data_IF_492867528152
#
_entry.id   IF_492867528152
#
_cell.length_a   1.000
_cell.length_b   1.000
_cell.length_c   1.000
_cell.angle_alpha   90.00
_cell.angle_beta   90.00
_cell.angle_gamma   90.00
#
_symmetry.space_group_name_H-M   'P 1'
#
loop_
_entity.id
_entity.type
_entity.pdbx_description
1 polymer ?
#
# COMPACT_ATOMS: atom_id res chain seq x y z
N UNK A 1 16.30 9.73 13.39
CA UNK A 1 14.91 9.01 12.55
C UNK A 1 14.65 10.34 11.43
N UNK A 2 14.94 10.65 10.41
CA UNK A 2 15.01 11.99 9.16
C UNK A 2 13.30 11.89 8.85
N UNK A 3 12.85 12.80 9.65
CA UNK A 3 11.49 13.18 9.53
C UNK A 3 11.23 12.96 8.05
N UNK A 4 9.98 12.86 7.69
CA UNK A 4 9.66 12.84 6.16
C UNK A 4 8.90 13.91 5.87
N UNK A 5 9.72 13.97 5.02
CA UNK A 5 8.89 15.43 3.76
C UNK A 5 7.47 15.75 3.78
N UNK A 6 7.10 16.58 4.34
CA UNK A 6 5.38 16.40 4.60
C UNK A 6 4.90 17.74 3.95
N UNK A 7 3.82 17.59 3.25
CA UNK A 7 3.26 19.06 2.91
C UNK A 7 2.87 20.09 4.35
N UNK A 8 3.12 21.45 4.33
CA UNK A 8 3.10 22.38 4.95
C UNK A 8 1.40 22.12 6.09
N UNK A 9 0.57 21.88 5.45
CA UNK A 9 -0.70 21.81 6.02
C UNK A 9 -0.79 20.48 6.88
N UNK A 10 0.30 19.14 6.79
CA UNK A 10 0.26 18.33 7.63
C UNK A 10 0.93 18.17 8.61
N UNK A 11 1.90 19.29 8.53
CA UNK A 11 3.19 20.38 9.67
C UNK A 11 2.39 20.68 10.90
N UNK A 12 1.68 21.13 9.96
CA UNK A 12 1.10 23.00 11.29
C UNK A 12 -0.48 22.34 11.21
N UNK A 13 -0.28 21.21 12.36
CA UNK A 13 -1.23 20.73 13.14
C UNK A 13 -1.80 21.71 13.97
N UNK A 14 -2.56 22.49 14.58
CA UNK A 14 -3.19 22.88 15.73
C UNK A 14 -2.65 22.00 17.13
N UNK A 15 -1.82 22.68 18.13
CA UNK A 15 -1.16 22.05 19.54
C UNK A 15 -2.53 21.67 20.17
N UNK A 16 -3.56 21.02 19.97
CA UNK A 16 -4.48 20.39 20.42
C UNK A 16 -3.72 19.51 21.66
N UNK A 17 -4.10 19.28 23.11
CA UNK A 17 -3.78 17.96 23.56
C UNK A 17 -4.52 16.86 23.41
N UNK A 18 -3.87 15.95 22.92
CA UNK A 18 -4.47 14.44 22.19
C UNK A 18 -5.12 13.92 23.66
N UNK A 19 -6.23 13.87 23.39
CA UNK A 19 -6.98 13.03 24.83
C UNK A 19 -6.49 11.08 24.63
N UNK A 20 -6.63 11.18 25.65
CA UNK A 20 -5.95 9.78 26.32
C UNK A 20 -7.06 8.90 25.57
N UNK A 21 -6.83 8.26 24.92
CA UNK A 21 -7.68 7.16 23.97
C UNK A 21 -8.21 6.11 25.59
N UNK A 22 -9.76 5.43 25.18
CA UNK A 22 -10.10 5.22 25.82
C UNK A 22 -9.40 3.76 26.22
N UNK A 23 -9.46 2.55 27.35
CA UNK A 23 -8.88 1.83 27.83
C UNK A 23 -8.76 0.42 26.52
N UNK A 24 -10.07 0.43 26.04
CA UNK A 24 -10.73 -0.56 25.10
C UNK A 24 -9.66 -0.41 24.14
N UNK A 25 -9.18 0.36 23.34
CA UNK A 25 -8.50 0.91 22.14
C UNK A 25 -6.90 0.21 22.65
N UNK A 26 -6.53 -0.93 21.95
CA UNK A 26 -5.42 -1.82 22.60
C UNK A 26 -4.89 -2.43 21.29
N UNK A 27 -3.80 -1.63 20.75
CA UNK A 27 -2.71 -2.72 19.58
C UNK A 27 -2.71 -4.04 20.06
N UNK A 28 -2.83 -5.02 19.88
CA UNK A 28 -2.06 -6.22 20.14
C UNK A 28 -0.51 -6.77 19.87
N UNK A 29 0.40 -6.62 20.53
CA UNK A 29 1.89 -6.58 20.13
C UNK A 29 2.17 -8.47 20.09
N UNK A 30 1.88 -8.85 18.84
CA UNK A 30 2.37 -10.43 18.59
C UNK A 30 3.70 -10.59 18.41
N UNK A 31 4.58 -10.93 18.71
CA UNK A 31 5.43 -11.74 18.58
C UNK A 31 5.64 -12.70 17.94
N UNK A 32 5.57 -13.43 16.83
CA UNK A 32 5.76 -14.26 16.09
C UNK A 32 6.39 -14.28 14.65
N UNK A 33 7.15 -15.38 14.55
CA UNK A 33 8.45 -16.17 13.36
C UNK A 33 7.00 -15.62 12.35
N UNK A 34 5.95 -15.44 11.95
CA UNK A 34 5.32 -15.47 10.92
C UNK A 34 4.71 -14.00 10.43
N UNK A 35 5.24 -12.57 11.51
CA UNK A 35 5.82 -11.55 11.28
C UNK A 35 6.80 -10.98 10.72
N UNK A 36 7.68 -11.86 11.98
CA UNK A 36 9.25 -11.76 11.14
C UNK A 36 9.67 -12.03 9.44
N UNK A 37 8.84 -13.15 9.37
CA UNK A 37 9.53 -13.75 7.83
C UNK A 37 8.38 -12.76 7.23
N UNK A 38 7.28 -12.08 7.50
CA UNK A 38 6.55 -11.04 6.51
C UNK A 38 7.32 -9.74 6.24
N UNK A 39 7.87 -9.89 7.37
CA UNK A 39 9.02 -7.99 7.30
C UNK A 39 10.06 -8.38 6.15
N UNK A 40 10.93 -10.02 6.54
CA UNK A 40 11.98 -10.19 5.68
C UNK A 40 11.79 -10.26 4.06
N UNK A 41 10.62 -10.85 3.62
CA UNK A 41 10.17 -10.68 2.58
C UNK A 41 9.59 -9.46 1.62
N UNK A 42 9.19 -8.70 2.35
CA UNK A 42 8.73 -7.23 2.52
C UNK A 42 10.06 -6.29 2.07
N UNK A 43 11.32 -6.47 3.12
CA UNK A 43 12.23 -5.96 2.74
C UNK A 43 13.36 -6.48 1.95
N UNK A 44 13.25 -7.89 1.78
CA UNK A 44 14.05 -8.08 0.43
C UNK A 44 14.06 -8.24 -0.73
N UNK A 45 12.66 -8.10 -1.25
CA UNK A 45 12.40 -7.53 -2.72
C UNK A 45 12.22 -5.96 -2.47
N UNK A 46 12.63 -4.70 -1.49
CA UNK A 46 12.57 -3.67 -1.47
C UNK A 46 10.60 -2.73 -1.96
N UNK A 47 9.85 -3.74 -1.17
CA UNK A 47 8.43 -3.27 -1.77
C UNK A 47 7.92 -2.41 -0.17
N UNK A 48 7.12 -1.90 -0.77
CA UNK A 48 6.98 -0.74 0.12
C UNK A 48 5.23 -1.00 0.42
N UNK A 49 4.60 -1.36 1.82
CA UNK A 49 3.97 -1.52 2.55
C UNK A 49 3.12 -0.12 2.97
N UNK A 50 1.74 -0.12 2.91
CA UNK A 50 0.92 0.88 4.04
C UNK A 50 0.97 0.91 5.15
N UNK A 51 1.41 -0.65 5.75
CA UNK A 51 1.20 -1.19 6.81
C UNK A 51 2.35 -0.10 7.53
N UNK A 52 4.11 0.58 6.78
CA UNK A 52 4.69 0.87 7.10
C UNK A 52 4.82 2.47 7.18
N UNK A 53 4.46 2.63 5.88
CA UNK A 53 4.08 4.08 5.30
C UNK A 53 3.31 4.93 6.07
N UNK A 54 2.42 4.02 6.41
CA UNK A 54 1.31 4.85 7.21
C UNK A 54 1.35 4.72 9.04
N UNK A 55 2.25 3.57 9.58
CA UNK A 55 2.33 4.10 10.65
C UNK A 55 1.16 3.00 11.27
N UNK A 56 0.82 2.37 11.04
CA UNK A 56 -0.32 1.27 11.26
C UNK A 56 -0.43 0.75 12.45
N UNK A 57 -1.02 0.97 13.62
CA UNK A 57 -0.62 0.34 15.18
C UNK A 57 -1.23 -1.28 15.07
N UNK A 58 -1.84 -1.89 13.84
CA UNK A 58 -1.81 -3.19 13.67
C UNK A 58 -1.32 -4.39 13.38
N UNK A 59 0.17 -3.73 13.01
CA UNK A 59 0.71 -4.19 11.54
C UNK A 59 1.60 -5.71 11.77
N UNK A 60 2.02 -5.63 13.62
CA UNK A 60 1.79 -7.04 13.99
C UNK A 60 0.81 -8.31 13.83
N UNK A 61 -0.40 -7.38 14.48
CA UNK A 61 -1.43 -8.61 14.23
C UNK A 61 -1.80 -9.19 12.57
N UNK A 62 -1.85 -8.13 11.84
CA UNK A 62 -2.08 -8.72 10.46
C UNK A 62 -1.32 -9.38 9.62
N UNK A 63 0.54 -8.73 9.96
CA UNK A 63 1.24 -9.90 9.26
C UNK A 63 1.40 -10.94 9.92
N UNK A 64 1.61 -10.94 11.77
CA UNK A 64 1.55 -12.48 11.96
C UNK A 64 0.18 -13.62 11.63
N UNK A 65 -1.37 -12.75 10.59
CA UNK A 65 -2.29 -13.62 10.07
C UNK A 65 -1.28 -13.57 8.84
N UNK A 66 -0.81 -13.39 8.11
CA UNK A 66 -0.51 -13.27 6.53
C UNK A 66 -0.85 -12.50 5.78
N UNK A 67 -1.10 -11.09 6.30
CA UNK A 67 -1.97 -10.29 5.43
C UNK A 67 -1.20 -8.81 5.68
N UNK A 68 -0.96 -8.54 4.60
CA UNK A 68 -0.15 -7.77 4.08
C UNK A 68 -1.11 -6.54 2.87
N UNK A 69 -1.06 -5.37 2.95
CA UNK A 69 -1.45 -3.92 2.19
C UNK A 69 0.04 -3.62 1.49
N UNK A 70 0.14 -4.08 0.00
CA UNK A 70 1.02 -3.57 -0.66
C UNK A 70 0.47 -2.41 -1.27
N UNK A 71 1.72 -1.12 -1.12
CA UNK A 71 1.55 -0.05 -2.12
C UNK A 71 2.41 -0.09 -2.69
N UNK A 72 1.70 0.46 -3.85
CA UNK A 72 2.34 0.60 -5.46
C UNK A 72 2.81 1.54 -5.71
N UNK A 73 3.46 2.07 -6.92
CA UNK A 73 4.20 3.02 -7.85
C UNK A 73 4.86 3.72 -6.56
N UNK A 74 5.77 3.51 -5.74
CA UNK A 74 6.18 4.11 -4.62
C UNK A 74 5.88 4.61 -3.61
N UNK A 75 6.86 5.28 -2.93
CA UNK A 75 6.57 5.77 -1.55
C UNK A 75 6.12 7.13 -1.55
N UNK A 76 5.74 7.85 -2.45
CA UNK A 76 5.55 9.07 -2.27
C UNK A 76 4.60 9.54 -3.60
N UNK A 77 3.68 10.57 -2.62
CA UNK A 77 2.12 10.44 -3.44
C UNK A 77 2.79 12.13 -3.75
N UNK A 78 1.55 12.07 -4.51
CA UNK A 78 1.10 13.88 -5.06
C UNK A 78 0.66 14.48 -4.10
N UNK A 79 0.27 13.73 -3.77
CA UNK A 79 -1.11 14.90 -2.79
C UNK A 79 -1.16 14.62 -1.72
N UNK A 80 -1.66 15.76 -0.38
CA UNK A 80 -1.27 15.82 0.49
C UNK A 80 -2.83 15.86 1.66
N UNK A 81 -3.06 14.54 1.57
CA UNK A 81 -4.21 14.25 2.14
C UNK A 81 -4.02 14.31 4.05
N UNK A 82 -4.90 15.18 4.40
CA UNK A 82 -4.99 15.50 5.93
C UNK A 82 -4.68 14.40 6.40
N UNK A 83 -5.35 13.62 6.69
CA UNK A 83 -5.32 12.07 7.33
C UNK A 83 -4.45 11.12 6.82
N UNK A 84 -3.46 11.05 5.91
CA UNK A 84 -2.67 10.58 5.40
C UNK A 84 -0.85 10.57 5.83
N UNK A 85 -0.82 9.26 6.36
CA UNK A 85 1.08 9.83 6.77
C UNK A 85 1.88 9.53 6.09
N UNK A 86 1.62 9.04 4.69
CA UNK A 86 2.24 8.80 3.36
C UNK A 86 3.37 9.87 3.29
N UNK A 87 4.66 9.71 2.60
CA UNK A 87 4.99 10.98 2.27
C UNK A 87 5.20 12.13 1.16
N UNK A 88 4.52 13.07 0.77
CA UNK A 88 4.27 13.60 0.04
C UNK A 88 5.40 14.41 -1.08
N UNK A 89 5.16 14.91 -2.18
CA UNK A 89 6.41 15.06 -2.59
C UNK A 89 5.71 14.77 -4.50
N UNK A 90 7.16 14.86 -4.96
CA UNK A 90 7.87 14.68 -6.53
C UNK A 90 7.79 12.76 -6.71
N UNK A 91 7.37 12.04 -7.36
CA UNK A 91 7.76 10.66 -7.35
C UNK A 91 8.82 10.43 -7.84
N UNK A 92 8.94 8.91 -7.90
CA UNK A 92 10.42 8.76 -8.99
C UNK A 92 9.79 8.11 -9.81
N UNK A 93 10.38 7.90 -11.11
CA UNK A 93 9.87 6.90 -12.65
C UNK A 93 9.29 5.38 -11.54
N UNK A 94 8.29 4.62 -12.46
CA UNK A 94 7.99 3.05 -11.99
C UNK A 94 9.11 2.25 -12.12
N UNK A 95 8.87 1.87 -11.25
CA UNK A 95 9.50 0.34 -11.29
C UNK A 95 9.24 -0.82 -12.08
N UNK A 96 9.72 -1.19 -13.10
CA UNK A 96 8.94 -1.60 -14.12
C UNK A 96 9.32 -3.50 -13.45
N UNK A 97 9.69 -3.46 -12.52
CA UNK A 97 10.15 -5.00 -11.95
C UNK A 97 8.91 -5.45 -10.79
N UNK A 98 8.74 -3.81 -10.43
CA UNK A 98 7.22 -4.23 -9.18
C UNK A 98 5.99 -5.13 -9.59
N UNK A 99 5.23 -5.31 -10.60
CA UNK A 99 4.86 -6.54 -10.60
C UNK A 99 5.34 -8.10 -10.42
N UNK A 100 6.27 -8.17 -11.00
CA UNK A 100 6.88 -9.24 -10.57
C UNK A 100 7.43 -9.65 -9.36
N UNK A 101 7.63 -8.37 -8.51
CA UNK A 101 8.40 -8.38 -7.28
C UNK A 101 6.83 -9.09 -6.36
N UNK A 102 5.91 -8.09 -6.66
CA UNK A 102 4.94 -8.21 -5.83
C UNK A 102 4.08 -9.15 -5.95
N UNK A 103 4.29 -10.38 -6.93
CA UNK A 103 3.52 -11.49 -7.24
C UNK A 103 4.31 -12.76 -6.74
N UNK A 104 6.05 -12.22 -6.80
CA UNK A 104 6.52 -13.17 -5.77
C UNK A 104 6.45 -13.10 -4.86
N UNK A 105 6.31 -12.30 -3.84
CA UNK A 105 6.05 -11.83 -2.30
C UNK A 105 4.89 -12.08 -2.17
N UNK A 106 3.65 -11.91 -2.51
CA UNK A 106 2.59 -12.61 -2.76
C UNK A 106 2.19 -14.46 -2.76
N UNK A 107 3.05 -15.11 -3.60
CA UNK A 107 3.72 -16.24 -3.43
C UNK A 107 4.77 -16.69 -2.32
N UNK A 108 5.84 -16.36 -1.50
CA UNK A 108 6.60 -16.41 -0.84
C UNK A 108 5.88 -15.84 0.28
N UNK A 109 4.93 -15.56 0.64
CA UNK A 109 3.96 -15.36 2.45
C UNK A 109 2.76 -16.24 1.75
N UNK A 110 2.23 -16.93 0.72
CA UNK A 110 1.35 -17.94 0.75
C UNK A 110 0.06 -17.06 1.05
N UNK A 111 -0.18 -15.67 0.75
CA UNK A 111 -1.30 -15.31 0.87
C UNK A 111 -2.36 -15.65 0.50
N UNK A 112 -3.70 -15.70 1.17
CA UNK A 112 -5.17 -15.89 0.93
C UNK A 112 -5.68 -14.64 0.34
N UNK A 113 -5.50 -13.47 0.66
CA UNK A 113 -6.08 -12.28 0.17
C UNK A 113 -5.07 -11.54 0.60
N UNK A 114 -4.64 -10.58 -0.43
CA UNK A 114 -3.99 -9.26 -0.73
C UNK A 114 -4.98 -8.18 -1.18
N UNK A 115 -4.19 -7.24 -0.62
CA UNK A 115 -4.70 -5.99 -0.72
C UNK A 115 -3.72 -5.06 -1.33
N UNK A 116 -4.03 -4.63 -2.62
CA UNK A 116 -3.11 -3.54 -3.36
C UNK A 116 -3.55 -2.39 -3.75
N UNK A 117 -2.97 -1.40 -2.89
CA UNK A 117 -3.13 0.13 -2.66
C UNK A 117 -2.00 0.75 -3.72
N UNK A 118 -2.07 2.32 -3.78
CA UNK A 118 -1.18 2.98 -4.23
C UNK A 118 -0.38 4.24 -3.67
N UNK A 119 0.05 5.07 -3.81
CA UNK A 119 0.02 6.38 -3.87
C UNK A 119 -0.25 6.97 -5.07
N UNK A 120 -0.69 8.39 -5.41
CA UNK A 120 -1.59 9.27 -6.10
C UNK A 120 -0.47 9.47 -7.14
N UNK A 121 -0.68 8.87 -7.95
CA UNK A 121 0.20 8.89 -9.47
C UNK A 121 -0.51 10.54 -10.67
N UNK A 122 -0.79 11.35 -9.95
CA UNK A 122 -1.69 13.04 -10.57
C UNK A 122 -0.60 12.84 -11.81
N UNK A 123 0.58 12.73 -11.61
CA UNK A 123 2.12 13.10 -12.89
C UNK A 123 2.15 12.29 -14.05
N UNK A 124 1.18 11.00 -13.66
CA UNK A 124 0.93 10.23 -14.64
C UNK A 124 0.12 10.74 -15.66
N UNK A 125 -0.25 10.23 -16.61
CA UNK A 125 -1.24 10.69 -18.20
C UNK A 125 -2.29 9.70 -17.59
N UNK A 126 -2.21 8.36 -17.43
CA UNK A 126 -3.32 7.06 -17.03
C UNK A 126 -3.52 7.02 -15.31
N UNK A 127 -2.54 7.88 -14.18
CA UNK A 127 -2.69 7.95 -13.27
C UNK A 127 -2.50 6.74 -12.40
N UNK A 128 -1.55 5.99 -13.09
CA UNK A 128 -1.15 4.76 -12.96
C UNK A 128 -2.07 3.57 -13.23
N UNK A 129 -2.96 3.92 -13.43
CA UNK A 129 -4.32 2.64 -14.17
C UNK A 129 -3.81 1.57 -15.04
N UNK A 130 -2.53 1.27 -15.66
CA UNK A 130 -1.84 0.52 -16.32
C UNK A 130 -0.71 -0.21 -15.46
N UNK A 131 -0.13 0.32 -14.73
CA UNK A 131 0.76 -0.01 -13.60
C UNK A 131 -0.25 -1.35 -12.56
N UNK A 132 -1.22 -0.39 -12.53
CA UNK A 132 -2.52 -1.45 -11.44
C UNK A 132 -2.56 -2.82 -11.94
N UNK A 133 -2.89 -2.33 -13.49
CA UNK A 133 -3.40 -3.94 -14.48
C UNK A 133 -2.07 -4.59 -14.62
N UNK A 134 -1.12 -4.38 -14.68
CA UNK A 134 -0.22 -5.21 -14.84
C UNK A 134 0.42 -6.00 -13.19
N UNK A 135 0.62 -5.40 -11.96
CA UNK A 135 0.68 -6.00 -11.09
C UNK A 135 -1.10 -6.89 -10.85
N UNK A 136 -1.65 -6.39 -11.08
CA UNK A 136 -2.36 -7.29 -10.54
C UNK A 136 -2.46 -8.28 -11.71
N UNK A 137 -2.85 -8.68 -12.48
CA UNK A 137 -2.30 -9.55 -13.92
C UNK A 137 -1.25 -10.38 -13.32
N UNK A 138 -0.03 -9.70 -13.42
CA UNK A 138 0.91 -10.54 -12.76
C UNK A 138 1.09 -11.30 -11.23
N UNK A 139 -0.14 -10.87 -10.64
CA UNK A 139 -0.09 -11.66 -9.16
C UNK A 139 -1.03 -12.68 -9.79
N UNK A 140 -2.41 -12.52 -10.47
CA UNK A 140 -2.84 -13.52 -10.87
C UNK A 140 -2.36 -14.55 -10.99
N UNK A 141 -1.60 -14.23 -12.31
CA UNK A 141 -1.14 -15.64 -12.94
C UNK A 141 -0.24 -16.39 -12.19
N UNK A 142 0.78 -16.01 -11.29
CA UNK A 142 1.25 -16.04 -10.18
C UNK A 142 0.50 -16.90 -8.93
N UNK A 143 -0.23 -16.41 -8.72
CA UNK A 143 -1.43 -16.94 -7.58
C UNK A 143 -3.18 -16.67 -7.73
N UNK A 144 -3.07 -17.92 -8.53
CA UNK A 144 -4.50 -18.10 -9.09
C UNK A 144 -5.70 -18.37 -7.78
N UNK A 145 -5.27 -19.18 -6.94
CA UNK A 145 -6.29 -19.23 -5.50
C UNK A 145 -5.95 -17.76 -4.74
N UNK A 146 -5.07 -16.78 -4.81
CA UNK A 146 -5.53 -15.88 -3.96
C UNK A 146 -6.32 -15.48 -4.29
N UNK A 147 -7.05 -14.95 -3.25
CA UNK A 147 -8.13 -13.10 -3.12
C UNK A 147 -7.43 -12.09 -3.77
N UNK A 148 -7.42 -10.98 -5.04
CA UNK A 148 -7.27 -10.45 -5.03
C UNK A 148 -8.09 -9.05 -4.80
N UNK A 149 -8.00 -7.54 -3.83
CA UNK A 149 -8.51 -6.56 -3.69
C UNK A 149 -7.57 -5.59 -4.13
N UNK A 150 -8.16 -4.45 -4.53
CA UNK A 150 -7.60 -3.37 -5.33
C UNK A 150 -7.76 -2.05 -4.66
N UNK A 151 -7.43 -1.00 -4.13
CA UNK A 151 -8.38 -0.37 -3.32
C UNK A 151 -7.12 1.12 -4.04
N UNK A 152 -7.54 1.98 -5.03
CA UNK A 152 -7.18 2.75 -6.28
C UNK A 152 -7.62 4.43 -5.56
N UNK A 153 -6.94 4.85 -6.07
CA UNK A 153 -6.64 6.74 -6.01
C UNK A 153 -8.28 7.00 -7.24
N UNK A 154 -8.78 7.98 -6.96
CA UNK A 154 -9.48 8.21 -7.49
C UNK A 154 -9.50 9.00 -8.89
N UNK A 155 -8.13 8.78 -9.40
CA UNK A 155 -7.75 9.00 -10.61
C UNK A 155 -8.01 10.29 -11.18
N UNK A 156 -8.33 11.22 -10.39
CA UNK A 156 -8.76 12.81 -10.68
C UNK A 156 -8.38 13.47 -12.19
N UNK A 157 -9.58 13.25 -12.95
CA UNK A 157 -9.13 13.85 -14.40
C UNK A 157 -8.85 13.34 -15.33
N UNK A 158 -9.10 11.36 -14.58
CA UNK A 158 -8.25 10.53 -15.78
C UNK A 158 -9.22 9.88 -16.46
N UNK A 159 -10.38 10.06 -16.58
CA UNK A 159 -11.88 9.80 -17.14
C UNK A 159 -12.11 8.18 -16.85
N UNK A 160 -11.70 7.40 -18.02
CA UNK A 160 -11.86 5.54 -18.05
C UNK A 160 -10.64 4.96 -17.15
N UNK A 161 -9.63 5.76 -16.29
CA UNK A 161 -8.61 5.06 -16.34
C UNK A 161 -8.92 3.50 -15.05
N UNK A 162 -10.09 3.99 -14.51
CA UNK A 162 -10.23 2.71 -13.79
C UNK A 162 -10.97 1.67 -14.76
N UNK A 163 -11.63 2.32 -15.21
CA UNK A 163 -11.91 0.64 -16.60
C UNK A 163 -10.47 -0.49 -16.83
N UNK A 164 -9.99 0.56 -16.94
CA UNK A 164 -8.60 -0.04 -17.06
C UNK A 164 -8.06 -1.19 -15.94
N UNK A 165 -7.98 -0.60 -14.65
CA UNK A 165 -8.12 -1.87 -13.61
C UNK A 165 -8.46 -3.06 -13.38
N UNK A 166 -9.51 -2.41 -13.86
CA UNK A 166 -11.08 -3.53 -14.03
C UNK A 166 -10.67 -4.28 -14.97
N UNK A 167 -10.21 -4.19 -16.06
CA UNK A 167 -9.90 -5.29 -17.20
C UNK A 167 -9.05 -6.61 -16.42
N UNK A 168 -8.58 -6.19 -15.45
CA UNK A 168 -7.14 -7.34 -14.90
C UNK A 168 -8.36 -8.08 -13.90
N UNK A 169 -8.26 -9.30 -13.87
CA UNK A 169 -8.38 -10.19 -13.19
C UNK A 169 -8.78 -10.19 -11.17
N UNK A 170 -9.48 -9.26 -11.08
CA UNK A 170 -9.13 -9.02 -9.41
C UNK A 170 -10.39 -9.43 -9.13
N UNK A 171 -10.35 -9.77 -7.71
CA UNK A 171 -12.13 -9.72 -6.82
C UNK A 171 -12.74 -8.81 -6.39
N UNK A 172 -12.04 -7.89 -5.67
CA UNK A 172 -12.60 -6.85 -5.14
C UNK A 172 -12.04 -5.66 -5.44
N UNK A 173 -12.81 -4.49 -5.93
CA UNK A 173 -12.42 -2.96 -6.55
C UNK A 173 -13.43 -2.23 -5.28
N UNK A 174 -12.22 -1.13 -4.86
CA UNK A 174 -12.41 0.21 -3.65
C UNK A 174 -12.17 1.09 -4.63
#
# INVERSE_FOLDING_TARGET
>A
MSEKPRHPEKVNKPINPIKKKPDWIRSKIVDSQVFFQTKKVVNQNNLVTVCQEANCPNITECWSKKHATFMIMGDTCTRACAFCDVKTGKPTDLDIFEPLKISNAVKDLNLKHVVITSVDRDDLEDGGSEHFYKVVKATREKNPETSIEVLTPDFLRKGDAYKKVLEADLDVFN
#
